data_IF_392973717571
#
_entry.id   IF_392973717571
#
_cell.length_a   1.000
_cell.length_b   1.000
_cell.length_c   1.000
_cell.angle_alpha   90.00
_cell.angle_beta   90.00
_cell.angle_gamma   90.00
#
_symmetry.space_group_name_H-M   'P 1'
#
loop_
_entity.id
_entity.type
_entity.pdbx_description
1 polymer ?
#
# COMPACT_ATOMS: atom_id res chain seq x y z
N UNK A 1 -20.42 -3.99 -20.52
CA UNK A 1 -19.08 -3.55 -19.05
C UNK A 1 -18.66 -5.12 -18.67
N UNK A 2 -17.07 -5.24 -18.39
CA UNK A 2 -17.28 -6.82 -18.29
C UNK A 2 -16.62 -6.91 -16.70
N UNK A 3 -17.10 -7.54 -15.53
CA UNK A 3 -16.52 -7.84 -14.53
C UNK A 3 -15.84 -9.15 -14.35
N UNK A 4 -14.46 -9.27 -14.18
CA UNK A 4 -13.74 -10.39 -14.13
C UNK A 4 -13.44 -10.46 -12.78
N UNK A 5 -14.44 -11.83 -11.90
CA UNK A 5 -13.65 -12.13 -10.92
C UNK A 5 -12.56 -12.81 -10.73
N UNK A 6 -11.37 -12.25 -10.10
CA UNK A 6 -10.12 -12.83 -9.58
C UNK A 6 -10.54 -13.72 -8.20
N UNK A 7 -9.80 -15.18 -9.16
CA UNK A 7 -9.75 -16.34 -7.69
C UNK A 7 -8.81 -15.61 -6.46
N UNK A 8 -8.44 -15.43 -5.33
CA UNK A 8 -8.16 -15.29 -4.22
C UNK A 8 -6.63 -15.68 -4.37
N UNK A 9 -6.44 -16.73 -4.91
CA UNK A 9 -5.12 -17.76 -5.20
C UNK A 9 -4.03 -16.93 -6.19
N UNK A 10 -4.39 -15.86 -6.92
CA UNK A 10 -4.30 -15.30 -8.32
C UNK A 10 -2.65 -14.53 -7.52
N UNK A 11 -1.78 -14.44 -7.96
CA UNK A 11 -0.47 -13.57 -7.19
C UNK A 11 -0.61 -12.30 -8.03
N UNK A 12 -0.31 -11.47 -7.38
CA UNK A 12 -0.50 -10.09 -7.68
C UNK A 12 0.64 -9.47 -8.73
N UNK A 13 1.68 -10.25 -8.51
CA UNK A 13 2.77 -10.17 -9.61
C UNK A 13 2.56 -10.73 -10.92
N UNK A 14 1.54 -11.42 -11.49
CA UNK A 14 1.02 -11.79 -12.10
C UNK A 14 -0.05 -10.89 -13.15
N UNK A 15 -0.88 -10.45 -12.25
CA UNK A 15 -2.25 -9.43 -12.61
C UNK A 15 -1.67 -7.82 -13.04
N UNK A 16 -0.89 -7.74 -11.81
CA UNK A 16 -0.08 -6.23 -12.46
C UNK A 16 0.51 -5.72 -13.02
N UNK A 17 1.06 -6.07 -14.05
CA UNK A 17 1.94 -6.05 -15.44
C UNK A 17 0.69 -5.85 -16.52
N UNK A 18 -0.75 -6.32 -15.96
CA UNK A 18 -1.74 -6.46 -17.33
C UNK A 18 -2.38 -5.58 -16.79
N UNK A 19 -2.70 -4.42 -15.52
CA UNK A 19 -3.41 -3.47 -15.30
C UNK A 19 -3.00 -2.44 -15.57
N UNK A 20 -3.86 -1.32 -15.74
CA UNK A 20 -3.84 -0.03 -16.09
C UNK A 20 -3.56 0.60 -14.85
N UNK A 21 -4.45 0.38 -13.83
CA UNK A 21 -4.85 1.81 -12.45
C UNK A 21 -5.22 0.00 -11.49
N UNK A 22 -4.59 0.40 -10.02
CA UNK A 22 -5.88 -0.54 -8.81
C UNK A 22 -6.07 0.75 -7.95
N UNK A 23 -7.78 0.13 -7.61
CA UNK A 23 -7.83 1.31 -6.86
C UNK A 23 -8.12 0.44 -5.60
N UNK A 24 -7.84 0.87 -4.27
CA UNK A 24 -7.88 -0.10 -2.97
C UNK A 24 -8.41 0.64 -2.19
N UNK A 25 -9.18 0.81 -0.62
CA UNK A 25 -9.49 1.10 0.03
C UNK A 25 -8.55 1.43 1.04
N UNK A 26 -7.76 0.78 1.61
CA UNK A 26 -6.35 0.32 2.44
C UNK A 26 -5.18 -0.53 2.18
N UNK A 27 -6.07 -1.37 0.95
CA UNK A 27 -4.88 -2.37 1.22
C UNK A 27 -3.10 -2.13 0.49
N UNK A 28 -2.15 -3.32 0.79
CA UNK A 28 -0.89 -3.34 0.70
C UNK A 28 -0.72 -3.56 -0.65
N UNK A 29 -1.42 -3.53 -1.73
CA UNK A 29 -1.40 -3.33 -3.28
C UNK A 29 -1.06 -1.99 -3.50
N UNK A 30 -1.27 -0.88 -2.61
CA UNK A 30 -1.25 0.51 -3.16
C UNK A 30 0.37 0.14 -2.88
N UNK A 31 1.36 -0.22 -1.99
CA UNK A 31 2.68 -0.22 -2.15
C UNK A 31 3.27 -1.00 -3.29
N UNK A 32 2.89 -1.81 -3.83
CA UNK A 32 3.88 -3.23 -5.03
C UNK A 32 2.95 -1.99 -6.27
N UNK A 33 2.38 -1.16 -6.19
CA UNK A 33 1.81 -0.19 -7.15
C UNK A 33 2.83 0.96 -7.20
N UNK A 34 3.20 1.60 -6.18
CA UNK A 34 3.94 2.83 -6.21
C UNK A 34 5.33 2.25 -6.65
N UNK A 35 5.85 1.06 -6.37
CA UNK A 35 7.12 0.19 -6.37
C UNK A 35 7.20 0.30 -8.22
N UNK A 36 5.72 -0.67 -8.41
CA UNK A 36 5.91 -0.88 -10.38
C UNK A 36 5.58 0.23 -11.41
N UNK A 37 5.31 1.20 -10.32
CA UNK A 37 5.06 2.39 -11.49
C UNK A 37 3.78 2.36 -11.83
N UNK A 38 2.95 1.78 -11.56
CA UNK A 38 1.51 1.88 -11.99
C UNK A 38 0.63 2.56 -10.65
N UNK A 39 -0.39 3.22 -11.58
CA UNK A 39 -1.14 4.65 -11.00
C UNK A 39 -1.91 3.84 -10.50
N UNK A 40 -2.14 4.01 -8.72
CA UNK A 40 -2.73 3.38 -7.74
C UNK A 40 -3.49 4.34 -7.10
N UNK A 41 -4.88 4.30 -6.22
CA UNK A 41 -5.81 5.13 -5.61
C UNK A 41 -6.52 4.27 -4.59
N UNK A 42 -6.37 5.18 -3.75
CA UNK A 42 -7.08 4.75 -2.30
C UNK A 42 -8.45 5.38 -1.84
N UNK A 43 -8.99 4.50 -1.56
CA UNK A 43 -10.92 5.27 -0.97
C UNK A 43 -10.35 5.76 0.74
N UNK A 44 -9.16 5.62 1.17
CA UNK A 44 -8.99 6.13 2.39
C UNK A 44 -7.57 6.76 3.05
N UNK A 45 -7.42 7.55 3.54
CA UNK A 45 -5.97 8.27 3.72
C UNK A 45 -5.28 7.26 4.32
N UNK A 46 -4.02 6.76 3.63
CA UNK A 46 -2.65 5.97 4.44
C UNK A 46 -1.61 7.03 4.24
N UNK A 47 -0.46 6.15 4.69
CA UNK A 47 1.14 7.03 4.66
C UNK A 47 1.36 6.63 2.79
N UNK A 48 0.63 5.92 1.94
CA UNK A 48 0.99 5.66 0.50
C UNK A 48 0.25 7.20 -0.19
N UNK A 49 -0.44 7.89 0.54
CA UNK A 49 -1.15 8.72 0.03
C UNK A 49 0.40 9.78 -0.19
N UNK A 50 1.59 10.19 0.36
CA UNK A 50 2.34 10.71 -0.15
C UNK A 50 3.37 10.67 -1.13
N UNK A 51 2.74 9.58 -1.67
CA UNK A 51 3.35 8.89 -3.01
C UNK A 51 2.95 9.74 -4.51
N UNK A 52 3.29 10.42 -5.30
CA UNK A 52 2.34 10.80 -5.89
C UNK A 52 1.49 10.35 -7.45
N UNK A 53 2.10 8.51 -7.22
CA UNK A 53 1.24 7.72 -8.25
C UNK A 53 0.50 7.23 -7.24
N UNK A 54 -0.13 7.82 -5.89
CA UNK A 54 -1.22 6.83 -4.70
C UNK A 54 -1.90 7.94 -4.22
N UNK A 55 -2.65 8.61 -5.08
CA UNK A 55 -3.41 9.78 -4.78
C UNK A 55 -4.84 8.99 -3.96
N UNK A 56 -5.23 9.64 -3.11
CA UNK A 56 -6.32 9.76 -2.32
C UNK A 56 -7.50 9.99 -2.87
N UNK A 57 -8.85 9.39 -2.77
CA UNK A 57 -10.15 9.45 -3.90
C UNK A 57 -11.18 10.07 -2.44
N UNK A 58 -11.76 10.90 -1.85
CA UNK A 58 -12.26 11.06 -1.29
C UNK A 58 -13.67 10.78 -1.62
N UNK A 59 -14.08 11.32 -2.47
CA UNK A 59 -15.35 10.76 -3.52
C UNK A 59 -15.15 9.83 -4.92
N UNK A 60 -16.31 9.32 -4.94
CA UNK A 60 -16.28 8.94 -6.61
C UNK A 60 -15.65 9.78 -7.44
N UNK A 61 -16.48 10.79 -7.58
CA UNK A 61 -16.05 12.04 -8.22
C UNK A 61 -14.71 11.82 -8.66
N UNK A 62 -14.04 11.96 -7.35
CA UNK A 62 -12.57 12.34 -7.43
C UNK A 62 -11.87 11.28 -7.80
N UNK A 63 -12.12 9.95 -8.18
CA UNK A 63 -11.94 8.77 -8.12
C UNK A 63 -12.34 8.49 -9.75
N UNK A 64 -13.39 9.05 -10.20
CA UNK A 64 -13.56 9.38 -11.72
C UNK A 64 -12.62 10.47 -12.42
N UNK A 65 -12.25 10.94 -11.25
CA UNK A 65 -11.36 12.27 -12.15
C UNK A 65 -9.42 11.62 -12.17
N UNK A 66 -9.18 11.28 -11.61
CA UNK A 66 -8.17 10.27 -11.58
C UNK A 66 -7.99 8.73 -12.12
N UNK A 67 -9.53 8.53 -12.72
CA UNK A 67 -9.30 7.62 -14.04
C UNK A 67 -9.09 7.85 -14.91
N UNK A 68 -9.98 9.02 -15.06
CA UNK A 68 -9.53 9.86 -16.68
C UNK A 68 -7.93 10.48 -17.07
N UNK A 69 -7.28 10.47 -16.06
CA UNK A 69 -5.68 11.01 -16.48
C UNK A 69 -5.27 9.85 -16.98
N UNK A 70 -5.50 8.52 -16.94
CA UNK A 70 -4.56 7.22 -16.86
C UNK A 70 -4.30 7.07 -18.45
N UNK A 71 -5.64 7.09 -19.25
CA UNK A 71 -5.58 6.74 -20.33
C UNK A 71 -4.81 7.81 -21.58
N UNK A 72 -5.16 9.25 -20.81
CA UNK A 72 -4.34 10.25 -20.74
C UNK A 72 -2.33 10.63 -20.94
N UNK A 73 -2.20 9.53 -20.12
CA UNK A 73 -0.89 9.41 -19.32
C UNK A 73 -0.70 10.89 -18.98
N UNK A 74 -1.51 11.44 -18.53
CA UNK A 74 -1.66 12.66 -17.41
C UNK A 74 -1.27 12.22 -15.40
N UNK A 75 -1.60 10.37 -15.21
CA UNK A 75 -1.32 10.01 -13.53
C UNK A 75 0.06 10.45 -13.30
N UNK A 76 0.05 11.29 -12.17
CA UNK A 76 1.24 11.31 -11.47
C UNK A 76 2.05 10.02 -11.56
N UNK A 77 3.45 10.27 -11.29
CA UNK A 77 4.81 10.02 -11.44
C UNK A 77 5.22 9.88 -9.97
N UNK A 78 5.96 8.95 -9.29
CA UNK A 78 6.76 9.10 -7.97
C UNK A 78 8.20 8.75 -8.90
N UNK A 79 9.26 10.02 -8.24
CA UNK A 79 10.21 9.33 -9.06
C UNK A 79 11.03 8.20 -8.12
N UNK A 80 12.29 7.49 -8.44
CA UNK A 80 13.11 6.53 -8.11
C UNK A 80 13.47 6.95 -6.55
N UNK A 81 13.72 8.43 -6.59
CA UNK A 81 14.32 8.81 -5.27
C UNK A 81 13.07 9.05 -3.77
N UNK A 82 12.24 9.29 -4.31
CA UNK A 82 10.84 9.26 -3.56
C UNK A 82 10.50 7.57 -2.97
N UNK A 83 10.78 6.83 -4.10
CA UNK A 83 10.40 5.65 -3.84
C UNK A 83 10.75 4.79 -2.71
N UNK A 84 12.77 5.67 -2.91
CA UNK A 84 13.54 4.76 -1.69
C UNK A 84 13.27 5.54 -0.12
N UNK A 85 12.82 6.92 -0.26
CA UNK A 85 12.46 7.90 0.89
C UNK A 85 11.76 6.77 1.57
N UNK A 86 10.55 6.17 0.35
CA UNK A 86 9.22 6.17 1.03
C UNK A 86 9.45 4.52 2.05
N UNK A 87 10.11 3.80 1.07
CA UNK A 87 10.87 2.71 1.55
C UNK A 87 11.68 2.58 2.85
N UNK A 88 12.61 2.99 2.79
CA UNK A 88 13.60 3.72 3.90
C UNK A 88 12.42 3.80 5.21
N UNK A 89 11.55 4.97 5.23
CA UNK A 89 10.62 4.96 6.11
C UNK A 89 9.88 3.78 6.02
N UNK A 90 9.10 3.42 5.83
CA UNK A 90 8.61 1.98 5.85
C UNK A 90 9.07 0.82 7.10
N UNK A 91 10.36 0.87 6.37
CA UNK A 91 11.95 -0.23 6.98
C UNK A 91 11.97 0.50 8.71
N UNK A 92 12.13 1.61 8.80
CA UNK A 92 12.47 2.36 9.90
C UNK A 92 11.03 2.80 10.81
N UNK A 93 10.15 2.76 10.67
CA UNK A 93 9.15 2.56 11.05
C UNK A 93 8.09 1.31 11.44
N UNK A 94 8.75 0.40 10.79
CA UNK A 94 8.09 -1.07 11.00
C UNK A 94 8.91 -1.98 11.59
N UNK A 95 8.44 -3.28 12.24
CA UNK A 95 8.73 -4.28 13.42
C UNK A 95 8.52 -5.44 12.73
N UNK A 96 9.33 -6.10 13.22
CA UNK A 96 9.38 -7.72 12.90
C UNK A 96 8.48 -8.18 12.99
N UNK A 97 7.82 -9.39 13.19
CA UNK A 97 6.70 -10.02 13.46
C UNK A 97 5.50 -10.07 12.30
N UNK A 98 4.49 -11.22 12.34
CA UNK A 98 3.79 -11.36 11.83
C UNK A 98 2.14 -11.77 12.75
N UNK A 99 1.29 -10.34 12.48
CA UNK A 99 0.74 -10.88 13.42
C UNK A 99 -0.55 -11.71 13.06
N UNK A 100 -0.41 -12.36 12.25
CA UNK A 100 -1.60 -13.03 11.69
C UNK A 100 -1.47 -14.40 11.85
N UNK A 101 -2.81 -15.10 12.30
CA UNK A 101 -2.67 -16.63 12.83
C UNK A 101 -2.29 -17.86 12.64
N UNK A 102 -2.08 -17.79 11.30
CA UNK A 102 -1.13 -18.44 10.29
C UNK A 102 0.13 -19.18 10.68
N UNK A 103 1.07 -18.08 11.69
CA UNK A 103 2.27 -18.05 11.91
C UNK A 103 2.48 -17.99 13.34
N UNK A 104 1.49 -18.41 14.08
CA UNK A 104 1.32 -18.69 15.69
C UNK A 104 2.48 -20.18 16.59
N UNK A 105 4.14 -18.94 16.03
CA UNK A 105 4.82 -19.43 16.54
C UNK A 105 5.49 -18.77 18.17
N UNK A 106 5.92 -19.64 19.02
CA UNK A 106 6.84 -18.50 20.31
C UNK A 106 7.93 -18.27 19.55
N UNK A 107 8.37 -17.82 19.11
CA UNK A 107 9.34 -16.95 18.57
C UNK A 107 8.97 -15.98 17.93
N UNK A 108 7.73 -16.15 17.05
CA UNK A 108 6.97 -15.54 16.49
C UNK A 108 6.19 -14.03 17.38
N UNK A 109 5.40 -14.73 18.93
CA UNK A 109 4.58 -14.34 19.35
C UNK A 109 5.50 -13.03 20.39
N UNK A 110 6.89 -13.81 20.56
CA UNK A 110 7.70 -12.84 20.98
C UNK A 110 8.28 -11.77 20.38
N UNK A 111 8.29 -11.77 19.21
CA UNK A 111 8.47 -10.38 18.71
C UNK A 111 7.75 -9.67 18.33
N UNK A 112 6.56 -10.02 18.01
CA UNK A 112 5.02 -9.18 18.37
C UNK A 112 4.80 -8.62 19.80
N UNK A 113 5.17 -9.14 20.61
CA UNK A 113 5.19 -8.84 21.83
C UNK A 113 6.17 -7.38 22.37
N UNK A 114 7.30 -8.27 21.62
CA UNK A 114 8.45 -6.62 21.77
C UNK A 114 8.14 -5.37 21.17
N UNK A 115 7.66 -5.78 19.99
CA UNK A 115 7.36 -4.39 18.84
C UNK A 115 5.95 -3.75 19.82
N UNK A 116 5.01 -4.25 20.28
CA UNK A 116 4.09 -3.58 21.23
C UNK A 116 4.81 -2.91 22.32
N UNK A 117 5.19 -3.45 23.10
CA UNK A 117 6.29 -3.14 23.95
C UNK A 117 7.15 -1.66 23.60
N UNK A 118 8.00 -1.72 22.35
CA UNK A 118 8.40 -1.22 22.17
C UNK A 118 7.70 0.44 22.17
N UNK A 119 6.63 0.16 21.05
CA UNK A 119 5.40 1.17 21.14
C UNK A 119 5.08 1.91 21.82
N UNK A 120 4.77 1.10 22.96
CA UNK A 120 3.87 1.71 24.31
C UNK A 120 5.24 2.40 25.08
N UNK A 121 6.38 1.90 25.22
CA UNK A 121 7.37 2.76 26.14
C UNK A 121 7.36 4.48 24.65
N UNK A 122 7.68 4.34 23.77
CA UNK A 122 7.51 5.75 23.45
C UNK A 122 6.20 6.29 23.30
N UNK A 123 5.21 5.92 23.17
CA UNK A 123 3.86 6.73 23.16
C UNK A 123 3.95 7.36 24.71
N UNK A 124 4.14 6.76 26.24
CA UNK A 124 4.44 7.41 27.48
C UNK A 124 5.38 7.76 27.26
N UNK A 125 6.06 8.42 26.62
CA UNK A 125 7.68 9.20 26.91
C UNK A 125 7.35 10.42 26.70
N UNK A 126 6.22 10.78 25.66
CA UNK A 126 5.81 11.86 24.72
C UNK A 126 4.91 12.66 25.84
#
# INVERSE_FOLDING_TARGET
ERIVPLRHSVRMDEVLPNVNMVVTVTGTIAIECILADIPGVTMARTHNNDMKNCPFAASFEELGAWMDKVPRGEFPRTDTLDKIRFINRLNNTSFPGIPYETVLNEQNVETCMMAFRKVLKELNSK
#
